data_IF_007138781836
#
_entry.id   IF_007138781836
#
_cell.length_a   1.000
_cell.length_b   1.000
_cell.length_c   1.000
_cell.angle_alpha   90.00
_cell.angle_beta   90.00
_cell.angle_gamma   90.00
#
_symmetry.space_group_name_H-M   'P 1'
#
loop_
_entity.id
_entity.type
_entity.pdbx_description
1 polymer ?
#
# COMPACT_ATOMS: atom_id res chain seq x y z
N UNK A 1 20.80 -50.97 -43.27
CA UNK A 1 19.28 -49.95 -43.41
C UNK A 1 19.00 -49.55 -42.77
N UNK A 2 18.33 -48.57 -42.59
CA UNK A 2 17.99 -46.92 -42.19
C UNK A 2 16.89 -46.80 -41.15
N UNK A 3 17.00 -47.02 -39.75
CA UNK A 3 16.51 -46.04 -38.94
C UNK A 3 16.22 -44.67 -38.74
N UNK A 4 15.37 -44.16 -39.63
CA UNK A 4 14.65 -42.22 -39.30
C UNK A 4 13.55 -42.38 -38.27
N UNK A 5 14.13 -41.38 -37.84
CA UNK A 5 12.71 -40.86 -36.75
C UNK A 5 12.74 -41.22 -36.25
N UNK A 6 13.21 -40.32 -35.18
CA UNK A 6 12.43 -40.45 -33.32
C UNK A 6 13.34 -39.57 -32.60
N UNK A 7 13.33 -38.23 -33.22
CA UNK A 7 13.68 -36.88 -33.00
C UNK A 7 12.21 -35.98 -33.08
N UNK A 8 11.20 -35.99 -32.52
CA UNK A 8 10.77 -34.75 -32.76
C UNK A 8 9.67 -34.73 -31.58
N UNK A 9 9.24 -35.26 -30.31
CA UNK A 9 8.70 -34.84 -28.84
C UNK A 9 8.91 -34.85 -27.80
N UNK A 10 9.57 -33.67 -27.82
CA UNK A 10 9.86 -32.77 -26.66
C UNK A 10 10.44 -31.53 -26.68
N UNK A 11 9.07 -30.71 -26.57
CA UNK A 11 9.26 -29.68 -26.67
C UNK A 11 8.07 -28.78 -26.27
N UNK A 12 7.37 -29.37 -25.12
CA UNK A 12 5.99 -28.94 -24.38
C UNK A 12 6.53 -28.83 -22.98
N UNK A 13 7.28 -27.53 -22.79
CA UNK A 13 7.40 -26.97 -21.40
C UNK A 13 6.53 -26.01 -20.97
N UNK A 14 5.46 -26.33 -20.58
CA UNK A 14 4.39 -25.87 -20.11
C UNK A 14 4.94 -25.01 -19.01
N UNK A 15 5.31 -23.39 -19.92
CA UNK A 15 5.45 -21.87 -19.16
C UNK A 15 4.21 -22.33 -17.89
N UNK A 16 3.63 -22.83 -17.08
CA UNK A 16 2.93 -22.26 -15.71
C UNK A 16 3.25 -20.90 -15.32
N UNK A 17 3.25 -20.01 -15.98
CA UNK A 17 3.26 -18.55 -15.43
C UNK A 17 2.02 -18.33 -14.25
N UNK A 18 3.31 -18.50 -13.09
CA UNK A 18 1.92 -17.85 -12.11
C UNK A 18 2.17 -16.75 -12.27
N UNK A 19 0.59 -16.41 -12.56
CA UNK A 19 0.34 -14.73 -12.68
C UNK A 19 0.26 -14.33 -10.96
N UNK A 20 1.00 -13.66 -10.61
CA UNK A 20 0.97 -13.01 -9.48
C UNK A 20 -0.28 -12.01 -9.53
N UNK A 21 -1.53 -11.99 -8.90
CA UNK A 21 -2.28 -11.63 -8.82
C UNK A 21 -1.79 -10.04 -8.61
N UNK A 22 -2.44 -9.06 -9.44
CA UNK A 22 -1.90 -7.32 -9.43
C UNK A 22 -2.06 -6.60 -8.37
N UNK A 23 -0.93 -6.40 -7.86
CA UNK A 23 -0.88 -5.62 -6.75
C UNK A 23 -1.27 -4.19 -7.16
N UNK A 24 -1.42 -4.12 -8.38
CA UNK A 24 -1.73 -2.73 -8.92
C UNK A 24 -3.48 -2.44 -8.89
N UNK A 25 -4.35 -3.49 -9.08
CA UNK A 25 -5.74 -3.54 -8.67
C UNK A 25 -6.05 -3.00 -7.12
N UNK A 26 -4.78 -3.39 -6.32
CA UNK A 26 -5.31 -3.39 -4.89
C UNK A 26 -4.65 -1.66 -4.20
N UNK A 27 -3.93 -1.17 -5.25
CA UNK A 27 -3.35 0.38 -4.83
C UNK A 27 -4.94 1.67 -5.85
N UNK A 28 -5.61 0.97 -6.24
CA UNK A 28 -6.60 1.56 -7.52
C UNK A 28 -7.45 2.12 -6.21
N UNK A 29 -8.19 1.03 -5.48
CA UNK A 29 -8.93 1.25 -4.46
C UNK A 29 -8.61 2.48 -3.39
N UNK A 30 -7.58 2.55 -2.98
CA UNK A 30 -6.84 3.67 -2.41
C UNK A 30 -5.82 4.52 -2.87
N UNK A 31 -6.69 5.08 -4.11
CA UNK A 31 -5.53 6.18 -4.65
C UNK A 31 -5.72 7.54 -4.55
N UNK A 32 -7.38 7.47 -4.11
CA UNK A 32 -7.77 8.54 -3.16
C UNK A 32 -7.00 9.26 -2.20
N UNK A 33 -6.33 8.42 -1.64
CA UNK A 33 -5.00 8.60 -0.58
C UNK A 33 -3.83 9.49 -1.35
N UNK A 34 -3.69 10.78 -0.62
CA UNK A 34 -2.59 10.84 -2.04
C UNK A 34 -0.88 10.80 -0.83
N UNK A 35 -0.01 10.92 -1.12
CA UNK A 35 1.26 10.28 -1.04
C UNK A 35 2.20 11.42 -1.84
N UNK A 36 2.67 12.10 -0.93
CA UNK A 36 3.96 13.40 -1.20
C UNK A 36 5.19 12.52 -2.68
N UNK A 37 5.19 13.22 -2.62
CA UNK A 37 6.53 13.28 -4.05
C UNK A 37 7.80 12.75 -3.59
N UNK A 38 8.37 11.80 -4.43
CA UNK A 38 9.82 11.26 -3.98
C UNK A 38 9.82 9.92 -2.79
N UNK A 39 8.17 9.11 -2.61
CA UNK A 39 8.10 8.23 -2.31
C UNK A 39 7.51 6.95 -2.99
N UNK A 40 8.54 5.81 -3.10
CA UNK A 40 7.91 4.64 -3.61
C UNK A 40 7.57 3.75 -3.00
N UNK A 41 6.65 2.71 -3.47
CA UNK A 41 5.79 1.90 -2.58
C UNK A 41 6.23 0.81 -2.57
N UNK A 42 6.32 -0.06 -1.33
CA UNK A 42 6.83 -1.07 -0.80
C UNK A 42 6.24 -2.30 -0.95
N UNK A 43 5.96 -3.07 -2.15
CA UNK A 43 4.83 -3.91 -2.18
C UNK A 43 5.35 -5.25 -1.71
N UNK A 44 5.97 -5.94 -1.36
CA UNK A 44 6.28 -6.48 0.16
C UNK A 44 5.57 -6.89 1.49
N UNK A 45 5.51 -4.94 1.32
CA UNK A 45 5.06 -4.91 3.11
C UNK A 45 3.40 -4.40 3.01
N UNK A 46 2.91 -4.45 1.35
CA UNK A 46 1.66 -4.07 1.62
C UNK A 46 0.51 -5.04 1.35
N UNK A 47 -0.57 -4.39 1.51
CA UNK A 47 -1.84 -5.78 2.22
C UNK A 47 -2.93 -4.95 1.57
N UNK A 48 -3.68 -5.94 1.36
CA UNK A 48 -5.28 -5.80 1.58
C UNK A 48 -6.39 -6.38 1.95
N UNK A 49 -6.96 -6.21 3.43
CA UNK A 49 -8.16 -7.28 3.57
C UNK A 49 -9.60 -6.80 3.15
N UNK A 50 -9.95 -7.75 2.51
CA UNK A 50 -11.53 -7.42 2.32
C UNK A 50 -12.67 -8.34 2.81
N UNK A 51 -13.18 -8.09 3.46
CA UNK A 51 -14.38 -8.36 4.00
C UNK A 51 -16.04 -8.12 3.82
N UNK A 52 -16.86 -8.54 3.88
CA UNK A 52 -18.32 -7.81 3.49
C UNK A 52 -19.11 -7.07 3.86
N UNK A 53 -18.09 -6.43 5.22
CA UNK A 53 -18.59 -5.11 5.62
C UNK A 53 -17.44 -4.04 5.79
N UNK A 54 -16.49 -4.24 5.53
CA UNK A 54 -15.05 -3.83 5.56
C UNK A 54 -13.80 -3.86 5.18
N UNK A 55 -13.38 -2.64 4.36
CA UNK A 55 -12.16 -3.10 3.17
C UNK A 55 -10.95 -2.18 4.12
N UNK A 56 -10.12 -2.53 4.53
CA UNK A 56 -8.91 -2.20 5.30
C UNK A 56 -7.35 -2.50 4.46
N UNK A 57 -6.78 -1.58 4.02
CA UNK A 57 -5.43 -1.50 3.76
C UNK A 57 -4.37 -1.21 4.16
N UNK A 58 -2.90 -1.58 3.90
CA UNK A 58 -1.82 -1.54 4.52
C UNK A 58 -0.97 -1.13 3.30
N UNK A 59 -0.46 0.16 3.42
CA UNK A 59 0.08 -0.01 2.29
C UNK A 59 1.41 0.76 3.15
N UNK A 60 2.41 0.27 2.51
CA UNK A 60 4.10 0.80 2.90
C UNK A 60 4.75 1.70 1.78
N UNK A 61 5.59 2.79 1.64
CA UNK A 61 6.05 3.75 1.25
C UNK A 61 7.87 3.90 1.65
N UNK A 62 8.74 4.21 1.00
CA UNK A 62 9.44 4.42 1.34
C UNK A 62 10.43 5.59 0.51
N UNK A 63 11.59 6.70 1.02
CA UNK A 63 12.02 7.24 0.51
C UNK A 63 12.99 8.04 1.28
N UNK A 64 13.83 8.63 0.87
CA UNK A 64 15.36 9.32 1.36
C UNK A 64 14.90 10.74 1.23
N UNK A 65 13.86 10.87 2.15
CA UNK A 65 13.34 12.51 2.78
C UNK A 65 13.69 12.59 4.18
N UNK A 66 13.57 13.30 5.06
CA UNK A 66 14.05 13.75 6.29
C UNK A 66 12.17 13.75 7.01
N UNK A 67 12.30 13.13 8.03
CA UNK A 67 11.39 12.30 9.08
C UNK A 67 10.02 13.77 9.44
N UNK A 68 10.82 14.90 9.56
CA UNK A 68 9.96 15.92 10.22
C UNK A 68 9.36 16.39 8.77
N UNK A 69 9.90 16.84 7.79
CA UNK A 69 9.80 17.52 5.97
C UNK A 69 8.61 16.24 5.78
N UNK A 70 8.51 15.11 6.46
CA UNK A 70 7.99 14.33 5.12
C UNK A 70 6.51 14.31 6.28
N UNK A 71 6.43 14.01 7.30
CA UNK A 71 5.63 14.35 8.65
C UNK A 71 4.42 15.46 7.93
N UNK A 72 5.45 16.45 8.04
CA UNK A 72 4.81 18.12 7.50
C UNK A 72 3.96 17.94 6.26
N UNK A 73 4.19 17.38 5.66
CA UNK A 73 3.79 17.16 4.09
C UNK A 73 2.59 16.61 3.96
N UNK A 74 3.02 15.33 4.92
CA UNK A 74 1.94 14.34 4.74
C UNK A 74 0.52 15.14 5.43
N UNK A 75 0.94 15.32 6.53
CA UNK A 75 -0.43 16.33 7.18
C UNK A 75 -0.85 17.08 5.77
N UNK A 76 -0.11 18.36 5.47
CA UNK A 76 -0.37 19.35 4.34
C UNK A 76 -1.12 18.19 3.30
N UNK A 77 -0.90 17.43 2.77
CA UNK A 77 -1.55 16.60 1.44
C UNK A 77 -2.48 16.14 1.70
N UNK A 78 -3.01 15.61 2.91
CA UNK A 78 -4.13 15.07 3.57
C UNK A 78 -4.98 16.13 3.76
N UNK A 79 -4.71 16.83 4.74
CA UNK A 79 -5.79 17.93 5.04
C UNK A 79 -6.16 18.68 3.60
N UNK A 80 -5.49 18.99 2.34
CA UNK A 80 -5.82 19.73 1.09
C UNK A 80 -6.39 18.51 0.54
N UNK A 81 -6.93 17.11 0.61
CA UNK A 81 -7.31 16.55 -0.23
C UNK A 81 -8.95 16.10 0.63
N UNK A 82 -9.28 17.04 1.98
CA UNK A 82 -10.26 17.03 2.67
C UNK A 82 -10.06 15.88 3.73
N UNK A 83 -8.87 15.63 4.42
CA UNK A 83 -9.20 14.33 5.38
C UNK A 83 -8.50 15.09 6.86
N UNK A 84 -9.48 15.29 7.85
CA UNK A 84 -9.36 16.01 9.02
C UNK A 84 -8.16 15.16 9.77
N UNK A 85 -7.48 16.02 10.37
CA UNK A 85 -6.30 15.48 10.93
C UNK A 85 -7.06 15.39 12.67
N UNK A 86 -6.67 14.39 13.49
CA UNK A 86 -7.11 14.11 14.14
C UNK A 86 -6.43 14.22 15.44
N UNK A 87 -4.96 13.54 15.90
CA UNK A 87 -3.76 13.03 16.22
C UNK A 87 -2.97 12.92 15.81
N UNK A 88 -1.94 13.37 16.37
CA UNK A 88 -0.61 12.98 16.40
C UNK A 88 0.12 12.15 17.87
N UNK A 89 0.81 11.25 17.67
CA UNK A 89 1.63 10.67 18.52
C UNK A 89 3.24 10.35 18.33
N UNK A 90 4.16 11.13 18.73
CA UNK A 90 5.46 10.37 18.85
C UNK A 90 6.37 10.29 19.17
N UNK A 91 6.50 8.69 19.70
CA UNK A 91 7.38 7.79 20.38
C UNK A 91 8.74 7.55 20.09
N UNK A 92 9.47 8.45 20.61
CA UNK A 92 11.20 7.88 20.46
C UNK A 92 11.33 7.21 19.45
N UNK A 93 12.08 5.95 19.20
CA UNK A 93 12.33 5.36 18.58
C UNK A 93 11.20 4.44 17.49
N UNK A 94 10.24 4.66 17.84
CA UNK A 94 8.77 4.14 17.01
C UNK A 94 8.50 4.86 16.40
N UNK A 95 9.21 6.43 16.05
CA UNK A 95 8.41 7.13 15.01
C UNK A 95 7.19 7.51 15.28
N UNK A 96 6.56 8.55 14.80
CA UNK A 96 5.54 9.65 14.38
C UNK A 96 3.48 8.43 13.66
N UNK A 97 3.16 9.28 14.67
CA UNK A 97 1.43 8.80 14.19
C UNK A 97 1.09 9.68 13.88
N UNK A 98 0.23 9.68 12.68
CA UNK A 98 -0.81 10.44 12.29
C UNK A 98 -2.21 9.82 12.19
N UNK A 99 -3.15 10.65 12.78
CA UNK A 99 -4.56 9.73 12.55
C UNK A 99 -5.67 10.85 11.57
N UNK A 100 -6.18 10.22 10.73
CA UNK A 100 -7.29 11.32 9.79
C UNK A 100 -8.50 10.50 9.77
N UNK A 101 -9.51 11.16 9.25
CA UNK A 101 -10.74 10.80 9.28
C UNK A 101 -11.46 11.82 7.99
N UNK A 102 -11.81 11.00 6.94
CA UNK A 102 -12.80 11.13 6.08
C UNK A 102 -14.12 10.87 5.86
N UNK A 103 -15.35 11.00 6.07
CA UNK A 103 -16.57 10.87 5.65
C UNK A 103 -16.69 9.70 6.45
N UNK A 104 -16.04 9.27 7.13
CA UNK A 104 -16.44 7.85 8.06
C UNK A 104 -15.38 6.62 7.65
N UNK A 105 -14.33 7.20 7.13
CA UNK A 105 -13.07 6.05 6.89
C UNK A 105 -12.28 6.80 7.69
N UNK A 106 -11.41 6.13 8.32
CA UNK A 106 -10.15 5.94 9.27
C UNK A 106 -9.15 6.03 8.38
N UNK A 107 -8.21 6.52 8.95
CA UNK A 107 -6.66 6.23 8.03
C UNK A 107 -5.71 6.95 9.57
N UNK A 108 -4.33 5.56 9.09
CA UNK A 108 -3.39 5.79 10.40
C UNK A 108 -2.24 6.28 9.26
N UNK A 109 -1.10 7.25 9.60
CA UNK A 109 -0.05 7.21 8.95
C UNK A 109 1.17 7.44 9.92
N UNK A 110 1.91 6.35 10.28
CA UNK A 110 2.96 6.00 10.46
C UNK A 110 4.32 6.26 10.10
N UNK A 111 5.20 7.13 10.47
CA UNK A 111 6.22 7.69 9.96
C UNK A 111 7.70 7.09 10.79
N UNK A 112 8.64 6.19 10.08
CA UNK A 112 10.24 5.63 10.80
C UNK A 112 11.12 6.45 10.12
N UNK A 113 12.09 6.02 10.79
CA UNK A 113 12.98 6.28 10.36
C UNK A 113 13.68 4.76 9.41
N UNK A 114 14.44 4.52 8.83
CA UNK A 114 15.02 3.17 8.68
C UNK A 114 16.72 3.31 7.98
N UNK A 115 17.10 1.96 8.13
CA UNK A 115 18.92 2.25 8.19
C UNK A 115 18.88 3.47 6.75
N UNK A 116 18.54 3.50 5.87
CA UNK A 116 18.98 4.29 4.43
C UNK A 116 17.70 5.21 4.26
N UNK A 117 16.46 4.66 4.95
CA UNK A 117 15.38 5.12 4.00
C UNK A 117 14.35 5.66 5.04
N UNK A 118 13.68 6.64 4.96
CA UNK A 118 12.32 6.54 6.11
C UNK A 118 11.39 6.31 5.38
N UNK A 119 10.28 5.54 6.12
CA UNK A 119 9.62 5.03 5.73
C UNK A 119 7.72 5.47 6.45
N UNK A 120 6.95 5.09 5.00
CA UNK A 120 5.68 5.36 5.61
C UNK A 120 4.47 4.25 5.51
N UNK A 121 3.73 4.34 6.41
CA UNK A 121 2.76 3.03 6.70
C UNK A 121 1.51 3.88 6.74
N UNK A 122 0.71 3.38 5.55
CA UNK A 122 -0.76 4.01 5.16
C UNK A 122 -1.99 2.56 5.96
N UNK A 123 -2.31 2.68 6.94
CA UNK A 123 -3.67 1.96 7.54
C UNK A 123 -4.58 2.75 7.48
N UNK A 124 -5.58 2.09 6.32
CA UNK A 124 -6.54 2.88 5.94
C UNK A 124 -7.97 1.51 6.61
N UNK A 125 -9.05 2.27 6.53
CA UNK A 125 -10.22 1.06 6.74
C UNK A 125 -11.29 2.20 6.38
N UNK A 126 -12.66 1.17 5.32
CA UNK A 126 -13.49 1.55 5.13
C UNK A 126 -14.61 0.93 5.61
N UNK A 127 -15.51 1.59 5.52
CA UNK A 127 -16.86 0.86 5.90
C UNK A 127 -17.68 0.78 4.50
N UNK A 128 -17.94 -0.64 4.24
CA UNK A 128 -18.73 -0.77 2.67
C UNK A 128 -20.75 -0.30 3.38
N UNK A 129 -21.20 0.35 3.16
CA UNK A 129 -22.72 0.40 3.15
C UNK A 129 -22.84 -1.03 2.77
N UNK A 130 -23.58 -1.50 4.02
CA UNK A 130 -24.66 -2.46 4.10
C UNK A 130 -26.00 -2.43 3.38
N UNK A 131 -26.30 -3.33 2.15
CA UNK A 131 -27.52 -3.33 1.71
C UNK A 131 -28.62 -3.24 2.50
N UNK A 132 -29.44 -2.00 2.99
CA UNK A 132 -30.76 -2.32 3.73
C UNK A 132 -31.38 -3.44 3.51
N UNK A 133 -31.56 -3.48 4.71
CA UNK A 133 -32.63 -4.94 4.86
C UNK A 133 -33.85 -4.80 4.64
#
# INVERSE_FOLDING_TARGET
>A
MRPRALVAVFALVIAAGCASAPTRAIRSEFEDIPVPKGLSPVESRSTVIESPSVKAARLVYRGRIEITSLSSAMRSTLEQSGWRHISTTTAGDQGTTQVYEKGGNSLQVRLWEGWWFTYVELTASRALAQPAR
#
